data_IF_726190260515
#
_entry.id   IF_726190260515
#
_cell.length_a   1.000
_cell.length_b   1.000
_cell.length_c   1.000
_cell.angle_alpha   90.00
_cell.angle_beta   90.00
_cell.angle_gamma   90.00
#
_symmetry.space_group_name_H-M   'P 1'
#
loop_
_entity.id
_entity.type
_entity.pdbx_description
1 polymer ?
#
# COMPACT_ATOMS: atom_id res chain seq x y z
N UNK A 1 5.22 7.62 17.88
CA UNK A 1 4.75 7.31 16.97
C UNK A 1 4.54 8.56 15.96
N UNK A 2 4.94 8.01 14.79
CA UNK A 2 5.46 9.18 13.98
C UNK A 2 4.73 8.87 12.60
N UNK A 3 4.11 9.54 12.10
CA UNK A 3 2.95 9.36 10.65
C UNK A 3 4.06 9.85 9.48
N UNK A 4 4.13 9.17 8.23
CA UNK A 4 4.25 10.11 7.50
C UNK A 4 4.09 9.81 6.05
N UNK A 5 4.83 9.81 4.63
CA UNK A 5 4.02 9.39 4.02
C UNK A 5 4.84 8.25 3.31
N UNK A 6 4.23 7.17 2.63
CA UNK A 6 4.95 6.03 2.15
C UNK A 6 5.88 6.00 1.32
N UNK A 7 6.89 5.53 1.28
CA UNK A 7 8.01 5.21 0.78
C UNK A 7 8.32 3.65 0.12
N UNK A 8 9.32 3.64 -0.97
CA UNK A 8 9.04 2.69 -1.93
C UNK A 8 9.55 1.42 -1.25
N UNK A 9 10.53 1.28 0.10
CA UNK A 9 10.82 0.75 1.30
C UNK A 9 9.68 -0.22 1.66
N UNK A 10 8.52 0.62 1.97
CA UNK A 10 7.53 0.31 2.48
C UNK A 10 7.09 -1.39 1.99
N UNK A 11 7.01 -1.19 0.61
CA UNK A 11 5.89 -2.12 -0.02
C UNK A 11 5.50 -3.25 0.24
N UNK A 12 6.60 -4.27 0.66
CA UNK A 12 6.28 -5.22 1.40
C UNK A 12 5.65 -5.30 2.34
N UNK A 13 6.20 -4.24 3.67
CA UNK A 13 5.33 -4.48 4.60
C UNK A 13 3.96 -3.66 4.87
N UNK A 14 3.74 -2.89 4.13
CA UNK A 14 2.20 -2.51 3.86
C UNK A 14 1.43 -3.65 3.59
N UNK A 15 1.82 -4.39 2.37
CA UNK A 15 0.83 -5.70 1.49
C UNK A 15 0.15 -6.85 2.55
N UNK A 16 1.91 -6.96 3.53
CA UNK A 16 1.94 -7.42 4.36
C UNK A 16 0.98 -7.38 5.76
N UNK A 17 1.02 -6.40 5.94
CA UNK A 17 -0.05 -5.41 6.77
C UNK A 17 -1.40 -6.03 6.64
N UNK A 18 -1.78 -5.64 5.15
CA UNK A 18 -3.43 -5.62 4.83
C UNK A 18 -3.78 -6.81 4.87
N UNK A 19 -2.45 -7.72 4.35
CA UNK A 19 -2.67 -9.32 4.71
C UNK A 19 -3.32 -9.95 5.71
N UNK A 20 -2.74 -9.54 7.20
CA UNK A 20 -2.90 -9.48 8.48
C UNK A 20 -3.66 -8.86 8.84
N UNK A 21 -4.67 -7.80 8.12
CA UNK A 21 -6.01 -6.88 8.68
C UNK A 21 -6.94 -7.31 8.19
N UNK A 22 -7.12 -8.46 7.03
CA UNK A 22 -8.24 -8.89 5.75
C UNK A 22 -8.72 -7.87 5.42
N UNK A 23 -7.47 -6.83 4.58
CA UNK A 23 -7.64 -5.78 3.82
C UNK A 23 -7.68 -6.38 1.83
N UNK A 24 -6.79 -7.51 1.80
CA UNK A 24 -7.05 -7.65 0.55
C UNK A 24 -8.43 -8.34 0.03
N UNK A 25 -8.74 -8.17 -1.24
CA UNK A 25 -9.81 -8.68 -1.72
C UNK A 25 -9.45 -9.40 -3.28
N UNK A 26 -10.08 -10.12 -3.42
CA UNK A 26 -9.67 -11.14 -4.46
C UNK A 26 -9.47 -10.57 -6.38
N UNK A 27 -10.82 -9.50 -6.27
CA UNK A 27 -10.58 -8.64 -7.59
C UNK A 27 -9.32 -6.97 -7.64
N UNK A 28 -8.66 -7.26 -6.19
CA UNK A 28 -7.51 -6.40 -6.08
C UNK A 28 -5.91 -6.76 -6.08
N UNK A 29 -5.45 -6.24 -6.79
CA UNK A 29 -3.87 -6.54 -7.07
C UNK A 29 -3.41 -5.51 -5.86
N UNK A 30 -3.03 -5.97 -4.69
CA UNK A 30 -2.37 -4.63 -4.12
C UNK A 30 -0.78 -4.09 -4.80
N UNK A 31 -0.57 -4.70 -5.32
CA UNK A 31 1.37 -3.99 -5.94
C UNK A 31 0.60 -3.43 -6.97
N UNK A 32 -0.41 -3.30 -7.76
CA UNK A 32 -0.80 -2.49 -8.74
C UNK A 32 -1.78 -1.66 -7.60
N UNK A 33 -2.43 -1.44 -6.75
CA UNK A 33 -3.26 -0.34 -5.99
C UNK A 33 -2.04 0.81 -5.75
N UNK A 34 -0.98 -0.61 -5.29
CA UNK A 34 0.07 0.88 -4.03
C UNK A 34 0.88 1.74 -5.78
N UNK A 35 0.91 0.82 -6.86
CA UNK A 35 1.75 1.34 -8.25
C UNK A 35 0.56 2.94 -8.72
N UNK A 36 -0.86 2.49 -8.65
CA UNK A 36 -1.77 3.40 -9.08
C UNK A 36 -1.30 4.61 -7.85
N UNK A 37 -1.49 4.51 -6.67
CA UNK A 37 -1.13 5.16 -5.89
C UNK A 37 0.21 6.72 -6.15
N UNK A 38 1.09 5.26 -6.59
CA UNK A 38 2.55 6.43 -6.56
C UNK A 38 2.72 6.94 -7.81
N UNK A 39 1.72 6.78 -9.05
CA UNK A 39 1.96 7.38 -10.13
C UNK A 39 0.75 8.61 -10.29
N UNK A 40 -0.83 8.45 -9.09
CA UNK A 40 -1.59 8.98 -9.15
C UNK A 40 -1.96 9.55 -7.27
N UNK A 41 -1.14 10.83 -7.53
CA UNK A 41 -1.57 11.72 -6.17
C UNK A 41 -0.89 10.61 -5.13
N UNK A 42 0.95 10.77 -4.49
CA UNK A 42 1.32 10.10 -4.04
C UNK A 42 1.71 10.87 -2.24
N UNK A 43 0.86 12.22 -2.04
CA UNK A 43 0.56 12.42 -1.24
C UNK A 43 -0.55 12.85 -0.28
N UNK A 44 -1.54 12.10 -1.08
CA UNK A 44 -3.12 12.41 -0.69
C UNK A 44 -4.14 10.83 -0.32
#
# INVERSE_FOLDING_TARGET
>A
MEIRAFRQEDFEEVITLWERCDLLRPWNDPELDIERKMNHDPDL
#
